data_IF_544570472820
#
_entry.id   IF_544570472820
#
_cell.length_a   1.000
_cell.length_b   1.000
_cell.length_c   1.000
_cell.angle_alpha   90.00
_cell.angle_beta   90.00
_cell.angle_gamma   90.00
#
_symmetry.space_group_name_H-M   'P 1'
#
loop_
_entity.id
_entity.type
_entity.pdbx_description
1 polymer ?
#
# COMPACT_ATOMS: atom_id res chain seq x y z
N UNK A 1 14.00 -10.96 12.55
CA UNK A 1 13.65 -9.48 12.47
C UNK A 1 12.68 -9.45 13.58
N UNK A 2 13.61 -8.97 15.19
CA UNK A 2 12.62 -8.86 16.14
C UNK A 2 11.38 -7.67 16.57
N UNK A 3 10.26 -8.44 15.92
CA UNK A 3 9.08 -7.46 16.23
C UNK A 3 9.65 -6.74 17.42
N UNK A 4 9.68 -5.68 17.78
CA UNK A 4 9.39 -4.67 18.93
C UNK A 4 8.00 -4.70 19.10
N UNK A 5 7.47 -5.35 20.05
CA UNK A 5 6.81 -5.78 21.14
C UNK A 5 6.48 -4.82 22.05
N UNK A 6 5.68 -3.60 21.50
CA UNK A 6 5.70 -2.34 22.63
C UNK A 6 4.17 -2.79 23.53
N UNK A 7 4.00 -2.65 24.57
CA UNK A 7 2.63 -3.06 25.56
C UNK A 7 2.19 -1.63 25.85
N UNK A 8 0.99 -1.65 25.49
CA UNK A 8 0.23 -0.12 26.65
C UNK A 8 -0.97 -0.73 26.79
N UNK A 9 -1.71 -0.27 27.57
CA UNK A 9 -3.09 -0.09 28.38
C UNK A 9 -3.64 1.07 27.74
N UNK A 10 -4.41 0.74 27.39
CA UNK A 10 -6.15 1.82 26.85
C UNK A 10 -6.37 1.67 27.18
N UNK A 11 -7.46 2.74 27.65
CA UNK A 11 -8.87 3.07 28.76
C UNK A 11 -10.04 2.93 27.60
N UNK A 12 -11.14 2.05 28.01
CA UNK A 12 -12.27 2.12 27.51
C UNK A 12 -13.41 3.23 27.39
N UNK A 13 -13.33 4.01 26.68
CA UNK A 13 -14.49 4.94 26.82
C UNK A 13 -15.97 5.01 27.01
N UNK A 14 -17.00 5.77 27.50
CA UNK A 14 -18.14 4.99 26.82
C UNK A 14 -18.42 4.93 25.69
N UNK A 15 -19.30 3.97 25.53
CA UNK A 15 -19.67 3.04 24.15
C UNK A 15 -18.79 2.37 23.92
N UNK A 16 -17.63 2.00 24.12
CA UNK A 16 -16.47 1.15 23.59
C UNK A 16 -15.40 1.93 23.14
N UNK A 17 -15.61 2.92 23.04
CA UNK A 17 -14.50 3.92 22.14
C UNK A 17 -13.18 3.25 22.46
N UNK A 18 -11.73 3.18 21.95
CA UNK A 18 -10.76 3.54 22.26
C UNK A 18 -10.20 4.13 21.41
N UNK A 19 -9.56 5.66 21.88
CA UNK A 19 -8.68 6.35 21.46
C UNK A 19 -6.68 6.07 21.15
N UNK A 20 -6.72 5.65 19.68
CA UNK A 20 -5.23 5.11 19.65
C UNK A 20 -4.51 6.07 19.89
N UNK A 21 -3.09 6.13 20.76
CA UNK A 21 -2.24 7.42 20.82
C UNK A 21 -1.59 7.91 19.25
N UNK A 22 -1.24 9.21 19.52
CA UNK A 22 -1.38 10.02 18.02
C UNK A 22 0.32 9.43 17.57
N UNK A 23 1.44 8.62 17.88
CA UNK A 23 1.94 8.04 17.92
C UNK A 23 1.79 6.62 16.82
N UNK A 24 0.81 6.03 17.21
CA UNK A 24 0.45 4.88 16.33
C UNK A 24 -0.10 5.45 15.77
N UNK A 25 -0.96 6.51 15.79
CA UNK A 25 -1.77 7.11 14.36
C UNK A 25 -1.01 7.10 13.12
N UNK A 26 -0.18 8.26 13.62
CA UNK A 26 0.85 8.70 12.56
C UNK A 26 1.88 7.87 12.04
N UNK A 27 1.94 6.45 12.47
CA UNK A 27 3.05 5.55 11.95
C UNK A 27 2.46 4.43 11.41
N UNK A 28 1.20 4.50 11.60
CA UNK A 28 0.24 3.52 10.50
C UNK A 28 -0.90 4.10 9.51
N UNK A 29 -0.54 5.86 9.72
CA UNK A 29 -0.93 6.60 8.82
C UNK A 29 -2.73 6.71 8.40
N UNK A 30 -2.98 6.13 10.05
CA UNK A 30 -4.62 6.11 10.70
C UNK A 30 -5.21 7.15 11.21
N UNK A 31 -4.54 8.45 10.58
CA UNK A 31 -4.71 10.22 10.76
C UNK A 31 -5.32 10.40 9.39
N UNK A 32 -4.78 9.67 8.17
CA UNK A 32 -5.53 10.47 6.93
C UNK A 32 -7.05 10.24 6.45
N UNK A 33 -7.48 10.55 5.37
CA UNK A 33 -8.74 10.73 5.07
C UNK A 33 -9.33 9.16 5.04
N UNK A 34 -10.19 8.71 5.41
CA UNK A 34 -10.95 7.39 5.46
C UNK A 34 -10.08 5.98 5.62
N UNK A 35 -9.05 6.52 6.75
CA UNK A 35 -8.13 5.13 7.42
C UNK A 35 -9.81 4.29 7.90
N UNK A 36 -8.73 2.84 8.05
CA UNK A 36 -9.83 1.90 8.72
C UNK A 36 -9.07 0.97 9.31
N UNK A 37 -9.51 0.23 10.17
CA UNK A 37 -8.90 -0.87 11.25
C UNK A 37 -9.66 -1.87 10.88
N UNK A 38 -9.30 -3.46 10.20
CA UNK A 38 -9.87 -4.38 10.28
C UNK A 38 -9.76 -5.01 11.83
N UNK A 39 -10.87 -5.59 12.33
CA UNK A 39 -11.29 -5.84 13.36
C UNK A 39 -11.28 -7.63 13.31
N UNK A 40 -10.02 -8.20 14.01
CA UNK A 40 -10.27 -9.70 14.14
C UNK A 40 -10.03 -10.23 15.42
N UNK A 41 -11.75 -11.07 15.80
CA UNK A 41 -11.74 -11.90 17.02
C UNK A 41 -10.80 -12.99 16.53
N UNK A 42 -9.65 -13.56 17.63
CA UNK A 42 -8.97 -14.77 17.43
C UNK A 42 -9.49 -16.08 18.25
N UNK A 43 -9.85 -17.28 18.60
CA UNK A 43 -10.33 -18.31 19.16
C UNK A 43 -9.81 -17.75 20.50
N UNK A 44 -8.02 -17.54 20.60
CA UNK A 44 -7.49 -17.12 21.59
C UNK A 44 -8.16 -15.92 22.51
N UNK A 45 -8.70 -15.31 22.35
CA UNK A 45 -9.52 -14.32 23.07
C UNK A 45 -8.98 -12.75 22.41
N UNK A 46 -7.54 -13.07 21.62
CA UNK A 46 -7.25 -11.76 21.08
C UNK A 46 -7.68 -11.43 19.85
N UNK A 47 -7.96 -10.15 20.03
CA UNK A 47 -8.45 -8.58 19.59
C UNK A 47 -7.39 -7.97 18.76
N UNK A 48 -7.56 -8.71 17.33
CA UNK A 48 -6.05 -7.79 16.70
C UNK A 48 -6.92 -7.30 15.44
N UNK A 49 -6.06 -6.08 15.67
CA UNK A 49 -6.63 -4.31 14.94
C UNK A 49 -5.64 -4.35 13.51
N UNK A 50 -5.91 -4.58 12.39
CA UNK A 50 -5.24 -4.48 11.55
C UNK A 50 -5.57 -2.96 10.83
N UNK A 51 -4.11 -1.74 10.85
CA UNK A 51 -4.81 -1.13 9.48
C UNK A 51 -4.78 -1.27 7.77
N UNK A 52 -6.22 -0.85 7.54
CA UNK A 52 -6.30 -1.21 6.37
C UNK A 52 -6.82 0.31 5.57
N UNK A 53 -5.79 0.67 4.78
CA UNK A 53 -6.22 1.87 4.14
C UNK A 53 -7.12 1.51 3.24
N UNK A 54 -8.28 2.32 2.87
CA UNK A 54 -9.25 2.49 2.24
C UNK A 54 -8.83 2.34 0.84
N UNK A 55 -9.15 1.19 -0.03
CA UNK A 55 -8.74 1.59 -1.96
C UNK A 55 -9.69 1.84 -1.87
N UNK A 56 -10.02 2.87 -2.94
CA UNK A 56 -11.51 3.90 -3.57
C UNK A 56 -11.66 2.28 -4.38
N UNK A 57 -12.77 2.02 -4.39
CA UNK A 57 -13.56 1.03 -5.04
C UNK A 57 -13.45 1.18 -6.87
N UNK A 58 -13.24 2.01 -7.28
CA UNK A 58 -12.81 2.38 -8.35
C UNK A 58 -11.40 1.94 -8.96
N UNK A 59 -10.55 1.90 -7.54
CA UNK A 59 -9.21 1.83 -7.60
C UNK A 59 -8.39 0.58 -7.49
N UNK A 60 -9.70 -0.42 -6.82
CA UNK A 60 -9.42 -1.98 -6.49
C UNK A 60 -8.80 -2.64 -7.21
N UNK A 61 -8.67 -2.35 -8.71
CA UNK A 61 -8.31 -3.44 -9.37
C UNK A 61 -6.86 -3.27 -9.56
N UNK A 62 -5.97 -2.00 -9.27
CA UNK A 62 -4.87 -2.00 -9.51
C UNK A 62 -4.13 -2.79 -8.43
N UNK A 63 -4.80 -2.79 -7.09
CA UNK A 63 -4.46 -3.92 -5.86
C UNK A 63 -4.55 -5.38 -6.26
N UNK A 64 -5.28 -5.57 -7.67
CA UNK A 64 -5.32 -7.41 -7.79
C UNK A 64 -4.42 -7.66 -8.08
N UNK A 65 -4.27 -9.63 -7.33
CA UNK A 65 -2.51 -10.20 -7.63
C UNK A 65 -1.87 -9.71 -8.92
N UNK A 66 -2.55 -9.97 -9.92
CA UNK A 66 -1.95 -9.54 -11.09
C UNK A 66 -1.34 -8.61 -11.46
N UNK A 67 -2.22 -7.58 -11.19
CA UNK A 67 -1.93 -5.98 -12.00
C UNK A 67 -0.79 -5.56 -10.88
N UNK A 68 -0.19 -5.97 -9.59
CA UNK A 68 0.75 -6.19 -9.12
C UNK A 68 2.42 -6.89 -9.63
N UNK A 69 1.79 -8.16 -9.81
CA UNK A 69 3.02 -9.05 -10.29
C UNK A 69 3.29 -8.34 -11.50
N UNK A 70 2.48 -7.44 -12.63
CA UNK A 70 2.74 -7.07 -13.63
C UNK A 70 3.61 -5.64 -13.51
N UNK A 71 3.41 -5.13 -12.39
CA UNK A 71 4.17 -4.18 -11.67
C UNK A 71 5.25 -4.21 -11.42
N UNK A 72 5.57 -5.76 -10.81
CA UNK A 72 6.80 -5.79 -10.22
C UNK A 72 7.72 -6.09 -11.47
N UNK A 73 7.20 -7.03 -12.37
CA UNK A 73 7.82 -7.17 -13.90
C UNK A 73 8.44 -5.93 -14.53
N UNK A 74 7.75 -4.65 -14.53
CA UNK A 74 7.96 -3.80 -15.08
C UNK A 74 9.28 -2.79 -14.31
N UNK A 75 8.95 -2.98 -12.70
CA UNK A 75 9.93 -2.47 -11.56
C UNK A 75 11.37 -2.83 -12.25
N UNK A 76 11.55 -4.41 -12.07
CA UNK A 76 12.67 -5.29 -12.29
C UNK A 76 12.88 -4.84 -14.12
N UNK A 77 12.06 -4.52 -14.68
CA UNK A 77 13.05 -4.12 -16.61
C UNK A 77 13.52 -2.84 -16.37
N UNK A 78 12.92 -1.79 -15.58
CA UNK A 78 13.62 -0.80 -15.30
C UNK A 78 14.19 -0.59 -14.55
N UNK A 79 14.90 -1.81 -13.45
CA UNK A 79 15.60 -1.25 -12.73
C UNK A 79 16.52 -2.09 -13.63
N UNK A 80 17.10 -2.98 -14.22
CA UNK A 80 17.58 -3.80 -14.94
C UNK A 80 18.03 -2.68 -16.58
N UNK A 81 17.54 -1.66 -16.39
CA UNK A 81 18.25 -0.83 -17.65
C UNK A 81 17.51 -1.31 -19.30
N UNK A 82 16.66 -1.90 -19.08
CA UNK A 82 16.20 -2.76 -20.19
C UNK A 82 15.19 -1.64 -20.60
N UNK A 83 14.89 -0.52 -20.23
CA UNK A 83 14.10 0.72 -20.97
C UNK A 83 14.94 1.22 -22.11
N UNK A 84 14.16 1.61 -23.30
CA UNK A 84 14.72 2.63 -24.37
C UNK A 84 14.75 3.95 -23.73
N UNK A 85 15.38 4.66 -23.68
CA UNK A 85 15.38 6.50 -23.50
C UNK A 85 15.65 7.07 -25.18
N UNK A 86 15.36 7.72 -24.71
CA UNK A 86 15.26 9.05 -26.28
C UNK A 86 15.65 10.20 -25.64
N UNK A 87 17.24 11.03 -26.33
CA UNK A 87 17.41 12.26 -25.70
C UNK A 87 16.25 13.45 -26.48
N UNK A 88 15.31 12.92 -27.34
CA UNK A 88 14.25 13.95 -27.92
C UNK A 88 13.33 13.35 -28.45
N UNK A 89 12.45 13.97 -27.76
CA UNK A 89 10.91 13.70 -28.60
C UNK A 89 10.78 12.90 -30.15
N UNK A 90 11.80 13.93 -30.96
CA UNK A 90 12.24 13.32 -32.45
C UNK A 90 12.33 11.67 -32.71
N UNK A 91 13.93 11.65 -31.87
CA UNK A 91 14.48 10.72 -31.42
C UNK A 91 13.36 9.44 -30.81
N UNK A 92 12.27 9.53 -30.28
CA UNK A 92 11.52 8.87 -29.78
C UNK A 92 10.31 8.56 -30.71
N UNK A 93 10.25 9.22 -31.30
CA UNK A 93 9.19 9.07 -32.96
C UNK A 93 9.65 8.50 -33.63
N UNK A 94 10.74 8.87 -34.23
CA UNK A 94 11.49 8.12 -35.26
C UNK A 94 11.71 6.47 -34.72
N UNK A 95 12.10 5.75 -33.57
CA UNK A 95 11.87 5.03 -33.51
C UNK A 95 10.46 3.73 -33.36
N UNK A 96 9.41 4.90 -33.03
CA UNK A 96 8.45 4.06 -32.69
C UNK A 96 7.93 4.09 -34.32
N UNK A 97 8.03 4.43 -35.26
CA UNK A 97 7.58 4.76 -36.40
C UNK A 97 8.73 3.18 -37.42
N UNK A 98 9.64 3.21 -36.63
CA UNK A 98 10.35 1.72 -37.06
C UNK A 98 10.15 0.29 -36.78
N UNK A 99 9.24 0.44 -35.83
CA UNK A 99 8.64 -0.83 -35.37
C UNK A 99 7.53 -1.42 -35.98
N UNK A 100 7.30 -0.14 -37.14
CA UNK A 100 5.89 -0.59 -37.67
C UNK A 100 6.14 -1.25 -39.27
N UNK A 101 7.20 -1.63 -39.52
CA UNK A 101 7.37 -2.75 -40.77
C UNK A 101 8.07 -4.26 -40.30
#
# INVERSE_FOLDING_TARGET
MSTLTSHRYLGIQGRGTIALPADVRRRLHLDEPGAQLEMVERADGVIELRAALPVPADQRWFWTDRWQEREREVDEHVAAGRVAVHESTEGFLDHLDLDRE
#
